data_IF_568977141154
#
_entry.id   IF_568977141154
#
_cell.length_a   1.000
_cell.length_b   1.000
_cell.length_c   1.000
_cell.angle_alpha   90.00
_cell.angle_beta   90.00
_cell.angle_gamma   90.00
#
_symmetry.space_group_name_H-M   'P 1'
#
loop_
_entity.id
_entity.type
_entity.pdbx_description
1 polymer ?
#
# COMPACT_ATOMS: atom_id res chain seq x y z
N UNK A 1 -9.98 16.69 3.49
CA UNK A 1 -9.64 15.70 3.32
C UNK A 1 -8.30 15.61 2.52
N UNK A 2 -8.06 16.55 0.98
CA UNK A 2 -7.08 16.76 0.65
C UNK A 2 -6.27 17.57 1.55
N UNK A 3 -6.34 18.38 2.37
CA UNK A 3 -5.29 18.99 2.90
C UNK A 3 -4.35 18.21 4.13
N UNK A 4 -4.98 17.26 4.74
CA UNK A 4 -4.64 16.61 5.26
C UNK A 4 -3.46 15.34 4.50
N UNK A 5 -4.10 14.94 3.52
CA UNK A 5 -2.81 14.20 2.54
C UNK A 5 -2.13 14.97 1.70
N UNK A 6 -1.96 16.43 1.59
CA UNK A 6 -0.96 17.34 1.17
C UNK A 6 0.07 17.67 1.99
N UNK A 7 -0.41 17.77 3.72
CA UNK A 7 0.40 17.93 4.49
C UNK A 7 1.27 16.33 5.08
N UNK A 8 0.38 15.79 4.74
CA UNK A 8 1.45 14.15 4.86
C UNK A 8 2.24 13.92 4.35
N UNK A 9 2.23 14.31 2.77
CA UNK A 9 2.69 14.11 1.99
C UNK A 9 4.35 14.94 1.77
N UNK A 10 3.71 16.52 1.81
CA UNK A 10 4.85 17.02 2.51
C UNK A 10 6.02 17.07 3.41
N UNK A 11 5.08 16.53 4.49
CA UNK A 11 5.95 15.94 5.69
C UNK A 11 6.92 14.64 4.97
N UNK A 12 6.48 13.71 4.60
CA UNK A 12 6.69 12.21 3.87
C UNK A 12 8.11 12.80 2.78
N UNK A 13 7.58 13.99 2.13
CA UNK A 13 8.76 13.70 1.24
C UNK A 13 9.74 14.29 1.73
N UNK A 14 9.35 15.95 2.61
CA UNK A 14 10.48 16.31 3.60
C UNK A 14 11.60 15.29 4.34
N UNK A 15 10.68 13.94 4.66
CA UNK A 15 11.86 13.20 5.68
C UNK A 15 12.91 12.28 4.41
N UNK A 16 11.98 11.62 3.01
CA UNK A 16 12.78 11.07 2.49
C UNK A 16 13.93 11.43 1.84
N UNK A 17 13.73 12.80 1.92
CA UNK A 17 14.66 13.86 1.18
C UNK A 17 15.67 14.21 1.61
N UNK A 18 15.82 14.05 3.37
CA UNK A 18 16.27 14.39 4.34
C UNK A 18 17.91 13.45 3.99
N UNK A 19 18.75 14.71 3.50
CA UNK A 19 20.04 14.09 3.74
C UNK A 19 21.23 14.64 5.00
N UNK A 20 21.15 13.91 6.32
CA UNK A 20 21.36 14.04 7.29
C UNK A 20 22.42 12.86 7.61
N UNK A 21 24.16 13.07 7.72
CA UNK A 21 24.59 12.11 8.12
C UNK A 21 24.42 11.55 9.55
N UNK A 22 24.37 9.79 8.96
CA UNK A 22 23.87 8.67 9.98
C UNK A 22 22.51 8.17 9.99
N UNK A 23 21.55 8.92 8.92
CA UNK A 23 20.34 9.02 8.68
C UNK A 23 19.92 8.10 7.24
N UNK A 24 20.20 6.57 7.24
CA UNK A 24 19.82 6.55 5.84
C UNK A 24 18.40 5.35 5.68
N UNK A 25 18.10 4.72 5.29
CA UNK A 25 16.72 4.14 4.65
C UNK A 25 16.07 3.78 5.72
N UNK A 26 16.96 2.52 6.55
CA UNK A 26 16.90 2.05 7.36
C UNK A 26 15.85 3.10 8.95
N UNK A 27 16.73 3.94 9.16
CA UNK A 27 16.29 5.18 9.68
C UNK A 27 15.12 5.80 9.55
N UNK A 28 14.90 6.04 8.37
CA UNK A 28 13.59 6.93 7.65
C UNK A 28 12.62 5.83 7.68
N UNK A 29 12.42 4.69 7.40
CA UNK A 29 11.64 3.76 7.96
C UNK A 29 11.10 3.55 8.86
N UNK A 30 11.97 3.65 9.94
CA UNK A 30 11.43 3.65 11.54
C UNK A 30 10.44 4.91 11.77
N UNK A 31 10.61 5.61 10.85
CA UNK A 31 9.96 7.00 11.37
C UNK A 31 9.05 7.14 10.57
N UNK A 32 8.95 6.20 9.29
CA UNK A 32 7.20 6.40 8.33
C UNK A 32 6.74 5.03 9.61
N UNK A 33 7.47 4.38 9.73
CA UNK A 33 6.47 2.92 10.73
C UNK A 33 5.82 4.02 11.41
N UNK A 34 6.56 4.26 12.74
CA UNK A 34 5.43 5.19 13.53
C UNK A 34 4.33 6.13 13.26
N UNK A 35 4.55 6.65 11.90
CA UNK A 35 3.28 7.40 10.70
C UNK A 35 2.39 6.74 10.46
N UNK A 36 2.28 5.34 10.38
CA UNK A 36 2.12 4.72 9.68
C UNK A 36 1.21 3.74 10.86
N UNK A 37 1.60 3.81 11.72
CA UNK A 37 1.10 3.21 13.32
C UNK A 37 0.09 4.17 13.70
N UNK A 38 -0.06 5.29 13.40
CA UNK A 38 -0.91 6.46 13.88
C UNK A 38 -2.02 6.48 12.88
N UNK A 39 -2.37 6.24 11.92
CA UNK A 39 -3.33 5.82 10.57
C UNK A 39 -3.98 4.96 11.37
N UNK A 40 -5.38 5.08 11.26
CA UNK A 40 -6.43 4.27 10.88
C UNK A 40 -6.20 2.67 10.35
N UNK A 41 -6.82 1.60 10.07
CA UNK A 41 -7.02 1.23 8.71
C UNK A 41 -8.11 1.50 7.78
N UNK A 42 -8.74 2.64 8.33
CA UNK A 42 -9.52 3.34 7.10
C UNK A 42 -8.90 5.03 6.67
N UNK A 43 -8.19 5.21 7.54
CA UNK A 43 -7.16 5.84 7.16
C UNK A 43 -6.02 5.73 6.03
N UNK A 44 -6.13 4.30 5.93
CA UNK A 44 -4.85 3.63 5.10
C UNK A 44 -5.41 3.59 3.84
N UNK A 45 -6.49 2.91 3.87
CA UNK A 45 -7.23 2.79 2.69
C UNK A 45 -7.94 3.96 1.69
N UNK A 46 -8.12 5.43 2.65
CA UNK A 46 -8.01 6.85 1.82
C UNK A 46 -6.81 6.88 1.51
N UNK A 47 -5.88 6.69 2.06
CA UNK A 47 -4.16 7.03 1.72
C UNK A 47 -4.10 6.63 0.27
N UNK A 48 -4.55 5.29 0.37
CA UNK A 48 -4.17 4.38 -0.99
C UNK A 48 -5.11 4.89 -2.08
N UNK A 49 -6.44 5.41 -1.89
CA UNK A 49 -7.37 6.04 -2.75
C UNK A 49 -6.97 7.30 -3.41
N UNK A 50 -6.18 7.68 -2.43
CA UNK A 50 -6.23 9.26 -2.51
C UNK A 50 -4.50 8.94 -3.63
N UNK A 51 -3.87 7.95 -3.74
CA UNK A 51 -2.51 8.08 -3.86
C UNK A 51 -2.63 7.79 -5.54
N UNK A 52 -3.56 6.85 -5.74
CA UNK A 52 -4.38 6.47 -7.27
C UNK A 52 -5.14 7.08 -7.92
N UNK A 53 -5.92 8.47 -7.49
CA UNK A 53 -6.29 9.36 -7.69
C UNK A 53 -5.69 10.98 -8.45
N UNK A 54 -6.04 11.57 -9.36
CA UNK A 54 -4.92 12.70 -10.25
C UNK A 54 -4.73 13.54 -9.14
N UNK A 55 -5.24 13.27 -7.50
CA UNK A 55 -4.52 14.49 -6.72
C UNK A 55 -3.43 14.49 -6.16
N UNK A 56 -3.20 13.01 -6.20
CA UNK A 56 -2.18 12.18 -4.88
C UNK A 56 -0.99 11.04 -5.77
N UNK A 57 -1.14 11.48 -7.01
CA UNK A 57 -0.23 10.49 -7.90
C UNK A 57 1.16 10.40 -7.49
N UNK A 58 1.38 11.54 -6.85
CA UNK A 58 2.63 11.82 -6.34
C UNK A 58 3.22 11.06 -5.30
N UNK A 59 2.08 10.43 -4.92
CA UNK A 59 2.70 9.47 -3.90
C UNK A 59 3.65 8.05 -4.17
N UNK A 60 2.98 8.02 -5.80
CA UNK A 60 3.60 6.82 -6.47
C UNK A 60 4.62 6.96 -7.61
N UNK A 61 4.97 7.88 -7.49
CA UNK A 61 5.75 8.39 -8.82
C UNK A 61 7.20 7.59 -8.76
N UNK A 62 7.43 6.96 -9.31
CA UNK A 62 8.50 6.56 -9.06
C UNK A 62 9.79 7.33 -9.79
N UNK A 63 10.79 7.08 -9.23
CA UNK A 63 12.37 8.38 -9.93
C UNK A 63 12.96 7.34 -10.58
N UNK A 64 13.70 7.49 -11.63
CA UNK A 64 13.57 7.44 -13.14
C UNK A 64 13.21 5.70 -13.78
N UNK A 65 13.63 5.50 -15.03
CA UNK A 65 13.48 4.27 -15.93
C UNK A 65 14.65 3.12 -15.70
N UNK A 66 14.87 3.31 -14.60
CA UNK A 66 16.06 2.14 -14.04
C UNK A 66 15.32 1.19 -13.82
N UNK A 67 16.25 0.07 -13.31
CA UNK A 67 15.61 -1.23 -12.73
C UNK A 67 14.58 -1.16 -11.06
N UNK A 68 13.99 -1.74 -11.13
CA UNK A 68 13.03 -1.28 -9.65
C UNK A 68 14.02 -1.42 -8.26
N UNK A 69 14.07 -0.50 -7.73
CA UNK A 69 14.67 -0.85 -6.58
C UNK A 69 14.37 0.34 -5.31
N UNK A 70 14.75 -0.08 -3.75
CA UNK A 70 14.28 1.20 -3.30
C UNK A 70 14.25 2.28 -3.64
N UNK A 71 15.62 2.68 -3.82
CA UNK A 71 15.34 3.89 -4.21
C UNK A 71 14.67 4.63 -5.43
N UNK A 72 14.04 3.89 -6.59
CA UNK A 72 13.86 4.79 -7.86
C UNK A 72 11.72 4.00 -7.41
N UNK A 73 11.49 3.85 -6.13
CA UNK A 73 10.37 3.83 -5.83
C UNK A 73 9.56 4.91 -5.56
N UNK A 74 8.22 5.10 -5.60
CA UNK A 74 7.59 5.67 -5.11
C UNK A 74 7.16 5.56 -3.46
N UNK A 75 6.81 6.78 -2.92
CA UNK A 75 7.19 7.20 -1.66
C UNK A 75 6.21 5.99 -0.82
N UNK A 76 5.39 5.50 -1.22
CA UNK A 76 3.52 4.70 -0.87
C UNK A 76 4.64 2.90 -0.29
N UNK A 77 5.22 3.05 -1.98
CA UNK A 77 5.88 1.74 -1.96
C UNK A 77 7.33 1.31 -1.01
N UNK A 78 8.14 2.64 -1.30
CA UNK A 78 9.95 2.77 -0.88
C UNK A 78 9.30 2.80 1.15
N UNK A 79 8.27 3.12 1.69
CA UNK A 79 8.02 3.00 3.17
C UNK A 79 7.21 2.02 3.52
N UNK A 80 6.45 1.48 2.53
CA UNK A 80 5.19 0.94 2.64
C UNK A 80 3.98 0.79 3.68
N UNK A 81 3.57 2.17 3.19
CA UNK A 81 3.03 3.39 4.04
C UNK A 81 1.71 2.39 3.81
N UNK A 82 1.11 1.41 2.92
CA UNK A 82 0.08 0.48 3.28
C UNK A 82 -0.30 -0.56 3.40
N UNK A 83 0.78 -1.03 4.06
CA UNK A 83 1.38 -2.15 4.79
C UNK A 83 0.33 -3.34 5.11
N UNK A 84 -0.60 -1.99 6.09
CA UNK A 84 -1.46 -2.38 6.91
C UNK A 84 -2.68 -2.67 6.53
N UNK A 85 -2.97 -2.30 5.30
CA UNK A 85 -4.46 -1.67 4.90
C UNK A 85 -5.15 -3.25 4.78
N UNK A 86 -6.82 -3.03 5.49
CA UNK A 86 -7.32 -4.45 5.80
C UNK A 86 -8.01 -4.69 4.24
N UNK A 87 -8.18 -6.43 3.92
CA UNK A 87 -8.74 -6.57 3.22
C UNK A 87 -9.70 -6.34 2.68
N UNK A 88 -10.79 -6.11 3.84
CA UNK A 88 -12.28 -6.15 3.69
C UNK A 88 -12.97 -5.23 3.17
N UNK A 89 -12.23 -4.14 2.98
CA UNK A 89 -12.73 -2.79 2.55
C UNK A 89 -12.89 -3.18 0.63
N UNK A 90 -14.18 -2.62 0.20
CA UNK A 90 -14.26 -3.16 -0.98
C UNK A 90 -13.27 -1.88 -1.76
N UNK A 91 -12.44 -2.29 -2.91
CA UNK A 91 -11.39 -1.56 -3.41
C UNK A 91 -12.00 -1.27 -4.89
N UNK A 92 -12.71 -0.08 -5.06
CA UNK A 92 -13.14 -0.01 -6.48
C UNK A 92 -12.26 0.59 -7.27
N UNK A 93 -12.30 0.18 -8.48
CA UNK A 93 -11.13 0.35 -9.35
C UNK A 93 -9.94 -0.39 -9.07
N UNK A 94 -9.28 -0.54 -9.07
CA UNK A 94 -7.74 -0.96 -9.24
C UNK A 94 -7.76 -1.39 -7.67
N UNK A 95 -7.40 -3.04 -7.57
CA UNK A 95 -6.77 -3.64 -6.21
C UNK A 95 -5.44 -3.62 -5.92
N UNK A 96 -5.32 -3.02 -4.87
CA UNK A 96 -3.57 -2.87 -4.27
C UNK A 96 -2.83 -3.80 -4.60
N UNK A 97 -3.38 -5.17 -4.40
CA UNK A 97 -2.57 -6.07 -5.21
C UNK A 97 -2.22 -6.01 -6.28
N UNK A 98 -2.81 -6.04 -7.37
CA UNK A 98 -2.44 -5.58 -8.87
C UNK A 98 -1.77 -4.39 -8.66
N UNK A 99 -1.85 -3.19 -8.02
CA UNK A 99 -1.31 -1.77 -8.80
C UNK A 99 0.02 -2.00 -7.92
N UNK A 100 0.30 -2.66 -6.80
CA UNK A 100 1.45 -3.13 -6.60
C UNK A 100 1.78 -3.91 -6.78
N UNK A 101 1.62 -4.84 -7.86
CA UNK A 101 2.45 -5.96 -8.17
C UNK A 101 3.70 -6.25 -8.03
N UNK A 102 4.75 -5.18 -8.85
CA UNK A 102 6.01 -5.41 -9.41
C UNK A 102 6.38 -4.92 -8.04
N UNK A 103 6.17 -4.08 -6.58
CA UNK A 103 6.63 -3.86 -5.81
C UNK A 103 6.57 -5.04 -4.94
N UNK A 104 5.10 -5.41 -4.78
CA UNK A 104 4.91 -6.52 -4.08
C UNK A 104 6.04 -8.04 -4.41
N UNK A 105 6.26 -8.18 -5.34
CA UNK A 105 7.30 -9.32 -6.25
C UNK A 105 8.67 -8.74 -5.55
N UNK A 106 9.08 -7.16 -6.06
CA UNK A 106 10.32 -7.04 -5.42
C UNK A 106 10.69 -7.02 -3.57
N UNK A 107 9.86 -7.00 -3.00
CA UNK A 107 9.72 -7.43 -1.40
C UNK A 107 9.72 -8.85 -0.76
N UNK A 108 8.95 -9.64 -1.44
CA UNK A 108 9.20 -10.92 -1.66
C UNK A 108 10.52 -11.86 -2.02
N UNK A 109 10.80 -11.36 -2.88
CA UNK A 109 12.18 -11.55 -3.72
C UNK A 109 13.89 -11.12 -2.19
N UNK A 110 13.33 -10.41 -1.49
CA UNK A 110 14.02 -10.00 -0.51
C UNK A 110 13.59 -10.28 0.72
N UNK A 111 12.55 -11.14 0.83
CA UNK A 111 12.68 -11.87 1.99
C UNK A 111 11.92 -11.20 2.69
N UNK A 112 10.93 -9.97 2.19
CA UNK A 112 9.68 -8.87 2.91
C UNK A 112 8.80 -9.17 2.38
N UNK A 113 7.59 -9.11 3.33
CA UNK A 113 6.19 -8.40 2.99
C UNK A 113 5.99 -6.88 2.65
N UNK A 114 5.03 -6.96 1.30
CA UNK A 114 4.63 -5.46 0.90
C UNK A 114 3.33 -5.36 1.69
N UNK A 115 2.19 -6.12 2.12
CA UNK A 115 1.21 -6.15 2.34
C UNK A 115 1.11 -6.77 3.67
N UNK A 116 0.52 -6.69 5.07
CA UNK A 116 0.32 -7.29 6.05
C UNK A 116 -0.48 -8.50 5.89
N UNK A 117 -1.37 -8.40 5.43
CA UNK A 117 -2.62 -9.65 5.72
C UNK A 117 -2.28 -10.52 4.49
N UNK A 118 -2.55 -11.50 5.47
CA UNK A 118 -2.16 -12.65 3.97
C UNK A 118 -3.03 -12.71 2.79
N UNK A 119 -4.29 -12.74 3.23
CA UNK A 119 -5.82 -12.77 2.22
C UNK A 119 -4.93 -11.56 1.06
N UNK A 120 -4.70 -10.90 0.71
CA UNK A 120 -4.29 -10.19 -0.55
C UNK A 120 -2.90 -11.08 -1.17
N UNK A 121 -2.47 -11.76 -0.79
CA UNK A 121 -2.11 -12.87 -1.69
C UNK A 121 -2.53 -14.23 -1.75
N UNK A 122 -3.66 -14.56 -1.33
CA UNK A 122 -4.49 -15.58 -1.49
C UNK A 122 -5.54 -15.11 -2.59
N UNK A 123 -5.85 -14.04 -2.62
CA UNK A 123 -7.05 -13.21 -3.34
C UNK A 123 -6.54 -13.95 -4.58
N UNK A 124 -7.79 -14.56 -5.25
CA UNK A 124 -8.28 -15.40 -6.60
C UNK A 124 -9.58 -14.44 -6.82
N UNK A 125 -9.57 -13.75 -7.85
CA UNK A 125 -10.82 -13.46 -8.51
C UNK A 125 -11.90 -14.40 -8.92
N UNK A 126 -11.37 -15.36 -9.47
CA UNK A 126 -11.55 -16.71 -10.15
C UNK A 126 -12.60 -17.55 -8.62
N UNK A 127 -11.53 -17.90 -7.64
CA UNK A 127 -12.40 -18.22 -6.36
C UNK A 127 -13.83 -17.56 -6.20
N UNK A 128 -13.31 -16.17 -5.88
CA UNK A 128 -14.42 -15.26 -5.52
C UNK A 128 -15.73 -15.69 -6.07
N UNK A 129 -15.88 -15.45 -7.17
CA UNK A 129 -16.97 -15.41 -8.22
C UNK A 129 -17.71 -16.64 -7.95
N UNK A 130 -16.63 -18.29 -7.80
CA UNK A 130 -17.49 -19.55 -7.71
C UNK A 130 -17.79 -19.01 -6.27
N UNK A 131 -17.15 -19.00 -5.10
CA UNK A 131 -17.94 -18.72 -3.84
C UNK A 131 -19.28 -18.33 -4.10
N UNK A 132 -19.15 -16.80 -4.44
CA UNK A 132 -19.93 -15.92 -4.56
C UNK A 132 -21.10 -17.15 -5.15
N UNK A 133 -21.19 -17.85 -6.56
CA UNK A 133 -22.07 -18.59 -7.15
C UNK A 133 -22.63 -19.54 -6.26
N UNK A 134 -21.80 -20.07 -5.54
CA UNK A 134 -22.33 -21.16 -4.55
C UNK A 134 -23.52 -21.40 -3.47
N UNK A 135 -23.62 -20.14 -2.77
CA UNK A 135 -24.10 -19.26 -1.93
C UNK A 135 -23.57 -20.25 -0.44
N UNK A 136 -23.14 -20.32 0.15
CA UNK A 136 -23.16 -20.71 1.42
C UNK A 136 -22.87 -19.39 2.17
N UNK A 137 -23.42 -19.06 2.98
CA UNK A 137 -23.02 -18.17 4.19
C UNK A 137 -21.49 -18.04 4.66
N UNK A 138 -20.59 -18.73 5.00
CA UNK A 138 -19.53 -18.90 5.30
C UNK A 138 -18.62 -18.27 4.27
N UNK A 139 -18.95 -18.39 2.96
CA UNK A 139 -18.63 -18.01 1.66
C UNK A 139 -18.52 -16.81 1.34
N UNK A 140 -20.09 -16.24 1.33
CA UNK A 140 -20.22 -14.91 1.88
C UNK A 140 -19.78 -14.46 2.70
N UNK A 141 -19.49 -14.55 3.50
CA UNK A 141 -19.56 -13.92 4.54
C UNK A 141 -17.60 -13.29 4.62
N UNK A 142 -16.70 -14.24 3.97
CA UNK A 142 -15.29 -14.38 3.54
C UNK A 142 -15.17 -13.77 2.42
N UNK A 143 -16.18 -13.60 1.27
CA UNK A 143 -15.88 -12.93 -0.05
C UNK A 143 -16.07 -11.15 0.69
N UNK A 144 -17.36 -11.02 1.55
CA UNK A 144 -17.24 -9.47 2.10
C UNK A 144 -15.80 -8.73 2.19
N UNK A 145 -15.38 -10.11 2.78
CA UNK A 145 -13.72 -9.24 3.12
C UNK A 145 -13.07 -8.72 2.65
N UNK A 146 -13.35 -9.11 1.09
CA UNK A 146 -12.53 -8.94 0.22
C UNK A 146 -12.77 -7.40 -0.93
N UNK A 147 -13.96 -7.01 -0.24
CA UNK A 147 -14.79 -6.28 -1.14
C UNK A 147 -14.09 -4.58 -0.60
#
# INVERSE_FOLDING_TARGET
MAQYFRVLFSLANYIDNADVKGIGYNEKYEYFKLLRCQMSDEEQTLLYYNSISPMGLEWNIKKNNEPLSIDSMGLIAKYRLVKNLPPRFPFFGINPMEYYATETKYYEENGRQFFEHESFYKYDPKVYVEKKMNGTNEEISTIMLFK
#
